data_IF_073634083947
#
_entry.id   IF_073634083947
#
_cell.length_a   1.000
_cell.length_b   1.000
_cell.length_c   1.000
_cell.angle_alpha   90.00
_cell.angle_beta   90.00
_cell.angle_gamma   90.00
#
_symmetry.space_group_name_H-M   'P 1'
#
loop_
_entity.id
_entity.type
_entity.pdbx_description
1 polymer ?
#
# COMPACT_ATOMS: atom_id res chain seq x y z
N UNK A 1 -2.57 41.78 41.77
CA UNK A 1 -1.90 40.78 41.65
C UNK A 1 -2.32 40.87 39.80
N UNK A 2 -1.34 41.38 38.68
CA UNK A 2 -1.56 41.55 37.75
C UNK A 2 -1.59 40.16 36.54
N UNK A 3 -1.91 39.86 35.70
CA UNK A 3 -1.73 38.91 35.09
C UNK A 3 -0.37 38.95 34.78
N UNK A 4 0.32 37.56 34.39
CA UNK A 4 1.51 37.22 34.24
C UNK A 4 1.73 37.10 32.94
N UNK A 5 0.97 37.21 31.51
CA UNK A 5 0.53 37.48 29.95
C UNK A 5 1.12 38.80 29.95
N UNK A 6 2.64 38.47 28.82
CA UNK A 6 2.47 40.03 28.32
C UNK A 6 1.04 40.87 27.65
N UNK A 7 1.05 42.09 27.76
CA UNK A 7 0.09 42.94 27.39
C UNK A 7 -1.39 42.69 27.84
N UNK A 8 -1.25 42.20 28.61
CA UNK A 8 -2.97 41.73 29.48
C UNK A 8 -2.78 42.36 30.38
N UNK A 9 -3.90 43.64 30.57
CA UNK A 9 -4.34 44.72 31.39
C UNK A 9 -5.45 44.39 32.56
N UNK A 10 -5.50 42.84 32.40
CA UNK A 10 -6.99 42.80 33.48
C UNK A 10 -6.14 42.25 34.51
N UNK A 11 -6.89 41.94 35.67
CA UNK A 11 -6.51 42.08 37.12
C UNK A 11 -6.65 39.99 36.94
N UNK A 12 -5.60 39.49 37.25
CA UNK A 12 -5.45 37.88 37.94
C UNK A 12 -6.24 37.36 38.82
N UNK A 13 -6.79 36.32 39.13
CA UNK A 13 -8.17 35.90 39.98
C UNK A 13 -7.09 35.34 40.75
N UNK A 14 -6.73 34.15 40.80
CA UNK A 14 -5.91 33.18 41.84
C UNK A 14 -4.88 32.87 41.42
N UNK A 15 -4.59 32.46 40.10
CA UNK A 15 -3.52 31.70 38.84
C UNK A 15 -2.65 32.67 38.59
N UNK A 16 -2.34 33.66 38.69
CA UNK A 16 -1.86 34.23 37.43
C UNK A 16 -1.92 34.55 36.53
N UNK A 17 -2.95 34.25 36.03
CA UNK A 17 -3.39 34.60 34.60
C UNK A 17 -5.24 34.59 34.01
N UNK A 18 -5.59 35.87 33.69
CA UNK A 18 -6.98 36.15 33.64
C UNK A 18 -8.01 35.10 33.34
N UNK A 19 -9.08 35.34 33.55
CA UNK A 19 -10.49 34.22 33.11
C UNK A 19 -10.42 34.64 31.68
N UNK A 20 -10.40 35.50 30.84
CA UNK A 20 -10.52 35.39 29.23
C UNK A 20 -9.13 35.13 28.72
N UNK A 21 -7.53 34.46 29.41
CA UNK A 21 -6.37 33.94 28.91
C UNK A 21 -6.62 32.73 29.10
N UNK A 22 -6.86 32.07 30.63
CA UNK A 22 -7.66 30.91 31.00
C UNK A 22 -8.74 29.92 29.92
N UNK A 23 -9.64 30.68 29.68
CA UNK A 23 -10.62 30.54 28.71
C UNK A 23 -10.19 29.72 27.32
N UNK A 24 -9.15 30.59 26.75
CA UNK A 24 -8.22 30.57 25.52
C UNK A 24 -7.49 29.36 25.94
N UNK A 25 -6.94 29.24 26.44
CA UNK A 25 -5.76 28.30 27.13
C UNK A 25 -6.82 26.37 27.33
N UNK A 26 -7.77 26.68 27.99
CA UNK A 26 -8.93 25.54 27.85
C UNK A 26 -9.28 25.04 26.47
N UNK A 27 -10.11 26.15 25.68
CA UNK A 27 -10.62 26.13 24.24
C UNK A 27 -8.96 25.41 23.43
N UNK A 28 -7.82 25.75 23.35
CA UNK A 28 -6.96 25.37 22.75
C UNK A 28 -6.65 24.01 23.06
N UNK A 29 -6.88 23.35 24.72
CA UNK A 29 -6.12 22.17 25.15
C UNK A 29 -7.68 21.24 24.53
N UNK A 30 -8.60 21.87 24.76
CA UNK A 30 -10.13 20.85 24.28
C UNK A 30 -10.17 20.54 22.87
N UNK A 31 -9.95 21.66 21.89
CA UNK A 31 -9.72 21.91 20.48
C UNK A 31 -8.10 20.32 20.30
N UNK A 32 -7.13 20.51 21.08
CA UNK A 32 -6.08 19.39 20.55
C UNK A 32 -6.36 18.04 21.11
N UNK A 33 -7.40 17.67 22.11
CA UNK A 33 -7.69 16.01 22.27
C UNK A 33 -8.92 15.88 21.49
N UNK A 34 -9.55 16.91 20.70
CA UNK A 34 -10.62 16.26 20.15
C UNK A 34 -10.19 16.20 18.34
N UNK A 35 -8.80 16.96 18.27
CA UNK A 35 -8.13 16.68 16.91
C UNK A 35 -7.60 15.06 17.14
N UNK A 36 -7.33 14.85 17.91
CA UNK A 36 -6.28 13.58 18.47
C UNK A 36 -7.37 12.12 18.11
N UNK A 37 -8.15 12.57 18.77
CA UNK A 37 -9.76 11.43 18.65
C UNK A 37 -10.42 11.70 17.51
N UNK A 38 -10.24 12.61 16.58
CA UNK A 38 -11.04 12.34 15.02
C UNK A 38 -9.48 11.85 14.40
N UNK A 39 -8.26 11.58 14.54
CA UNK A 39 -7.28 11.09 14.01
C UNK A 39 -6.92 9.80 14.64
N UNK A 40 -7.34 9.67 15.89
CA UNK A 40 -7.49 8.33 15.98
C UNK A 40 -8.35 7.38 15.67
N UNK A 41 -9.77 7.69 15.54
CA UNK A 41 -10.97 7.56 14.86
C UNK A 41 -10.93 7.24 13.21
N UNK A 42 -9.61 8.02 12.77
CA UNK A 42 -9.86 7.58 11.03
C UNK A 42 -8.73 6.47 11.26
N UNK A 43 -7.88 6.37 12.02
CA UNK A 43 -6.27 5.41 11.96
C UNK A 43 -7.09 3.80 12.44
N UNK A 44 -8.52 3.79 13.12
CA UNK A 44 -8.75 2.40 13.32
C UNK A 44 -10.14 2.18 12.28
N UNK A 45 -10.19 3.06 11.52
CA UNK A 45 -11.31 2.87 10.28
C UNK A 45 -10.63 2.37 9.25
N UNK A 46 -9.00 3.14 9.40
CA UNK A 46 -8.33 2.61 8.01
C UNK A 46 -8.02 1.23 8.20
N UNK A 47 -7.46 1.24 9.53
CA UNK A 47 -6.86 -0.47 10.07
C UNK A 47 -8.23 -1.56 9.67
N UNK A 48 -9.37 -0.98 10.12
CA UNK A 48 -10.48 -1.93 9.90
C UNK A 48 -10.78 -2.67 8.15
N UNK A 49 -10.79 -1.36 7.95
CA UNK A 49 -10.84 -1.70 6.21
C UNK A 49 -9.58 -1.92 5.18
N UNK A 50 -8.69 -2.02 5.99
CA UNK A 50 -7.18 -2.70 5.04
C UNK A 50 -7.57 -4.28 5.33
N UNK A 51 -8.15 -4.45 6.69
CA UNK A 51 -8.16 -5.93 7.51
C UNK A 51 -9.52 -6.54 6.91
N UNK A 52 -10.16 -6.02 6.60
CA UNK A 52 -11.85 -6.54 5.60
C UNK A 52 -10.88 -6.67 4.40
N UNK A 53 -10.49 -5.81 3.88
CA UNK A 53 -9.73 -6.28 2.35
C UNK A 53 -8.69 -7.39 2.33
N UNK A 54 -8.09 -7.34 3.22
CA UNK A 54 -6.59 -8.92 3.59
C UNK A 54 -7.96 -10.20 3.65
N UNK A 55 -9.04 -10.06 4.84
CA UNK A 55 -9.91 -11.30 4.33
C UNK A 55 -10.83 -11.38 3.29
N UNK A 56 -11.46 -10.42 2.80
CA UNK A 56 -11.84 -10.72 1.59
C UNK A 56 -10.60 -11.67 0.20
N UNK A 57 -9.81 -10.93 -0.16
CA UNK A 57 -9.02 -11.35 -0.56
C UNK A 57 -8.35 -12.77 -0.38
N UNK A 58 -8.14 -13.17 0.63
CA UNK A 58 -8.13 -14.40 1.36
C UNK A 58 -9.08 -15.77 1.06
N UNK A 59 -9.97 -14.84 1.38
CA UNK A 59 -11.37 -15.86 0.68
C UNK A 59 -11.91 -15.43 -0.56
N UNK A 60 -11.14 -14.92 -1.11
CA UNK A 60 -10.96 -14.84 -2.84
C UNK A 60 -10.03 -15.88 -3.70
N UNK A 61 -8.91 -15.68 -2.61
CA UNK A 61 -7.66 -16.83 -2.62
C UNK A 61 -8.43 -18.39 -2.55
N UNK A 62 -8.87 -18.80 -1.08
CA UNK A 62 -9.35 -19.89 -1.20
C UNK A 62 -10.46 -20.51 -2.22
N UNK A 63 -11.21 -19.60 -2.31
CA UNK A 63 -12.29 -19.90 -3.76
C UNK A 63 -12.33 -20.53 -5.11
N UNK A 64 -10.34 -19.95 -5.02
CA UNK A 64 -9.67 -20.39 -6.30
C UNK A 64 -9.46 -21.56 -6.40
N UNK A 65 -9.71 -22.39 -7.52
CA UNK A 65 -9.37 -23.73 -7.81
C UNK A 65 -8.13 -23.92 -7.79
N UNK A 66 -7.23 -24.68 -7.26
CA UNK A 66 -5.79 -24.60 -7.40
C UNK A 66 -5.11 -25.20 -8.74
N UNK A 67 -5.57 -25.22 -9.68
CA UNK A 67 -4.90 -25.20 -11.07
C UNK A 67 -3.54 -25.76 -11.35
N UNK A 68 -2.98 -26.62 -10.87
CA UNK A 68 -1.60 -26.83 -10.85
C UNK A 68 -0.65 -26.20 -12.40
N UNK A 69 -1.69 -26.70 -13.64
CA UNK A 69 -1.39 -25.86 -14.45
C UNK A 69 -1.49 -24.50 -14.78
N UNK A 70 -2.21 -23.54 -14.03
CA UNK A 70 -2.26 -22.55 -14.17
C UNK A 70 -0.70 -21.57 -14.24
N UNK A 71 0.14 -21.34 -15.21
CA UNK A 71 1.06 -20.32 -15.04
C UNK A 71 0.63 -19.09 -15.47
N UNK A 72 -0.63 -18.79 -15.89
CA UNK A 72 -1.06 -17.28 -15.60
C UNK A 72 -0.18 -16.47 -15.43
N UNK A 73 0.28 -16.35 -14.28
CA UNK A 73 1.20 -15.38 -13.66
C UNK A 73 2.69 -14.95 -14.09
N UNK A 74 3.35 -16.65 -14.23
CA UNK A 74 4.41 -16.39 -14.56
C UNK A 74 4.67 -15.70 -16.16
N UNK A 75 3.92 -15.94 -17.00
CA UNK A 75 3.59 -15.21 -18.24
C UNK A 75 3.42 -13.84 -18.22
N UNK A 76 3.07 -13.62 -17.57
CA UNK A 76 2.74 -12.39 -16.86
C UNK A 76 4.12 -11.61 -16.62
N UNK A 77 4.45 -12.13 -15.82
CA UNK A 77 5.67 -11.62 -14.91
C UNK A 77 6.55 -11.75 -16.54
N UNK A 78 6.66 -12.94 -16.77
CA UNK A 78 7.91 -13.10 -18.29
C UNK A 78 7.71 -11.79 -19.14
N UNK A 79 6.52 -11.33 -19.92
CA UNK A 79 6.39 -10.05 -19.88
C UNK A 79 6.74 -8.57 -19.46
N UNK A 80 6.40 -9.08 -18.33
CA UNK A 80 6.67 -7.48 -17.41
C UNK A 80 8.82 -7.36 -17.26
N UNK A 81 9.25 -8.65 -17.47
CA UNK A 81 10.38 -8.41 -17.70
C UNK A 81 10.89 -8.31 -18.83
N UNK A 82 10.81 -8.97 -20.08
CA UNK A 82 10.85 -8.12 -21.33
C UNK A 82 10.53 -7.05 -21.53
N UNK A 83 9.79 -6.19 -21.12
CA UNK A 83 9.36 -5.25 -21.81
C UNK A 83 10.41 -3.77 -20.34
N UNK A 84 10.64 -4.63 -19.07
CA UNK A 84 11.88 -4.18 -18.32
C UNK A 84 13.02 -3.70 -19.31
N UNK A 85 13.57 -4.98 -19.97
CA UNK A 85 14.84 -4.99 -20.59
C UNK A 85 14.68 -4.19 -21.87
N UNK A 86 13.20 -3.62 -22.44
CA UNK A 86 13.13 -2.99 -23.56
C UNK A 86 13.04 -1.47 -23.38
N UNK A 87 13.22 -1.05 -22.49
CA UNK A 87 12.60 -0.01 -21.16
C UNK A 87 14.12 0.58 -20.33
N UNK A 88 14.94 -0.37 -20.38
CA UNK A 88 16.23 -0.22 -19.44
C UNK A 88 17.27 0.86 -20.20
N UNK A 89 17.35 0.60 -21.44
CA UNK A 89 18.18 1.58 -22.03
C UNK A 89 17.83 3.21 -21.78
N UNK A 90 16.56 3.62 -21.38
CA UNK A 90 16.17 4.62 -21.17
C UNK A 90 16.32 5.20 -19.36
N UNK A 91 16.21 4.40 -18.85
CA UNK A 91 16.41 4.49 -17.71
C UNK A 91 16.18 3.37 -16.67
N UNK A 92 17.43 2.50 -16.24
CA UNK A 92 17.49 1.26 -15.62
C UNK A 92 16.22 1.26 -14.42
N UNK A 93 16.37 2.30 -13.43
CA UNK A 93 15.92 2.54 -12.26
C UNK A 93 14.78 2.47 -12.58
N UNK A 94 14.13 3.65 -13.25
CA UNK A 94 12.87 3.59 -13.51
C UNK A 94 11.99 2.64 -14.01
N UNK A 95 12.75 1.76 -14.74
CA UNK A 95 12.14 0.84 -15.71
C UNK A 95 11.93 -0.77 -14.41
N UNK A 96 12.81 -0.58 -14.06
CA UNK A 96 13.21 -1.68 -12.75
C UNK A 96 11.61 -1.35 -11.79
N UNK A 97 11.65 -0.45 -11.76
CA UNK A 97 10.60 0.06 -10.58
C UNK A 97 8.99 0.52 -10.79
N UNK A 98 8.79 0.45 -12.66
CA UNK A 98 8.22 0.11 -13.21
C UNK A 98 7.14 -1.53 -13.27
N UNK A 99 8.54 -2.39 -13.57
CA UNK A 99 8.26 -3.36 -13.07
C UNK A 99 8.07 -4.19 -12.08
N UNK A 100 8.87 -3.72 -11.01
CA UNK A 100 8.26 -4.36 -9.53
C UNK A 100 7.11 -3.93 -9.44
N UNK A 101 6.29 -2.81 -9.05
CA UNK A 101 5.17 -2.25 -9.17
C UNK A 101 4.04 -3.05 -9.84
N UNK A 102 4.26 -3.00 -11.02
CA UNK A 102 3.51 -4.12 -11.76
C UNK A 102 3.57 -5.81 -11.42
N UNK A 103 4.48 -6.21 -11.14
CA UNK A 103 4.54 -8.02 -10.40
C UNK A 103 3.89 -7.76 -9.08
N UNK A 104 4.35 -6.84 -8.27
CA UNK A 104 3.85 -6.16 -6.72
C UNK A 104 2.31 -6.34 -6.95
N UNK A 105 1.36 -6.21 -7.71
CA UNK A 105 0.20 -5.84 -7.82
C UNK A 105 -0.21 -7.21 -8.11
N UNK A 106 0.52 -8.10 -8.67
CA UNK A 106 0.19 -9.62 -9.18
C UNK A 106 0.29 -10.52 -7.85
N UNK A 107 1.49 -10.42 -7.28
CA UNK A 107 1.69 -10.95 -5.80
C UNK A 107 0.76 -10.42 -4.68
N UNK A 108 0.07 -8.84 -4.26
CA UNK A 108 -0.59 -8.61 -3.82
C UNK A 108 -2.30 -9.06 -4.30
N UNK A 109 -2.58 -9.83 -5.41
CA UNK A 109 -3.61 -10.72 -5.86
C UNK A 109 -3.67 -11.85 -5.76
N UNK A 110 -2.30 -12.66 -5.27
CA UNK A 110 -1.77 -13.99 -5.27
C UNK A 110 -1.86 -14.47 -6.52
N UNK A 111 -1.53 -14.08 -7.61
CA UNK A 111 -1.12 -14.63 -9.23
C UNK A 111 0.39 -14.73 -8.61
N UNK A 112 0.81 -14.50 -7.97
CA UNK A 112 2.48 -14.55 -8.18
C UNK A 112 2.93 -14.61 -6.52
N UNK A 113 4.56 -15.59 -6.13
CA UNK A 113 4.66 -15.98 -4.82
C UNK A 113 5.61 -14.62 -4.98
N UNK A 114 5.85 -14.06 -3.65
CA UNK A 114 6.52 -12.65 -3.54
C UNK A 114 7.97 -12.97 -3.53
N UNK A 115 8.61 -13.68 -2.83
CA UNK A 115 10.16 -14.10 -2.99
C UNK A 115 10.44 -14.93 -4.02
N UNK A 116 10.09 -15.64 -4.84
CA UNK A 116 10.80 -16.04 -6.18
C UNK A 116 10.64 -14.70 -7.31
N UNK A 117 9.77 -13.72 -7.14
CA UNK A 117 9.42 -12.67 -7.77
C UNK A 117 10.20 -11.56 -7.61
N UNK A 118 10.47 -11.29 -6.28
CA UNK A 118 11.96 -10.22 -5.84
C UNK A 118 12.94 -10.66 -6.43
N UNK A 119 13.14 -12.22 -6.41
CA UNK A 119 14.23 -12.55 -6.64
C UNK A 119 14.68 -12.43 -8.08
N UNK A 120 14.26 -12.74 -8.81
CA UNK A 120 13.83 -12.52 -10.73
C UNK A 120 13.92 -11.47 -10.64
N UNK A 121 13.37 -10.41 -10.38
CA UNK A 121 13.32 -8.82 -10.82
C UNK A 121 14.85 -8.30 -10.17
N UNK A 122 15.09 -8.81 -9.11
CA UNK A 122 16.88 -8.25 -8.73
C UNK A 122 17.69 -8.83 -9.41
N UNK A 123 17.87 -9.96 -10.41
CA UNK A 123 18.62 -10.51 -11.05
C UNK A 123 18.63 -9.75 -12.23
N UNK A 124 17.75 -9.46 -12.84
CA UNK A 124 17.26 -8.96 -13.83
C UNK A 124 17.85 -7.18 -13.87
N UNK A 125 17.67 -6.67 -12.85
CA UNK A 125 17.89 -5.54 -12.19
C UNK A 125 19.73 -5.16 -12.69
N UNK A 126 20.20 -6.49 -11.71
CA UNK A 126 21.98 -6.05 -11.77
C UNK A 126 22.24 -6.73 -12.96
N UNK A 127 21.77 -7.76 -13.76
CA UNK A 127 22.32 -7.82 -15.38
C UNK A 127 22.28 -6.50 -16.10
N UNK A 128 21.03 -6.09 -15.36
CA UNK A 128 20.77 -4.52 -16.37
C UNK A 128 22.12 -3.44 -15.83
N UNK A 129 22.67 -3.56 -14.81
CA UNK A 129 23.97 -3.34 -14.38
C UNK A 129 23.36 -2.06 -13.12
N UNK A 130 22.49 -2.43 -12.26
CA UNK A 130 22.16 -1.99 -11.37
C UNK A 130 23.03 -2.42 -9.94
N UNK A 131 23.34 -1.11 -9.23
CA UNK A 131 24.01 -1.90 -7.81
C UNK A 131 22.66 -3.01 -7.27
N UNK A 132 23.71 -4.33 -6.31
CA UNK A 132 22.36 -5.26 -5.61
C UNK A 132 21.45 -4.82 -5.03
N UNK A 133 21.77 -4.15 -3.64
CA UNK A 133 21.46 -2.96 -2.73
C UNK A 133 20.44 -2.07 -3.59
N UNK A 134 20.75 -1.37 -4.40
CA UNK A 134 19.85 -0.21 -5.12
C UNK A 134 18.61 -1.35 -6.34
N UNK A 135 19.14 -2.01 -6.85
CA UNK A 135 17.83 -3.19 -7.00
C UNK A 135 16.91 -3.52 -6.22
N UNK A 136 17.37 -4.18 -5.06
CA UNK A 136 16.63 -5.05 -3.99
C UNK A 136 15.98 -4.10 -3.08
N UNK A 137 16.13 -2.37 -3.02
CA UNK A 137 15.60 -1.21 -2.43
C UNK A 137 14.15 -1.34 -2.85
N UNK A 138 14.90 -1.12 -4.47
CA UNK A 138 13.58 -0.74 -5.71
C UNK A 138 12.76 -1.65 -5.46
N UNK A 139 13.21 -3.01 -5.71
CA UNK A 139 12.14 -4.17 -6.12
C UNK A 139 11.14 -4.24 -4.61
N UNK A 140 11.58 -4.20 -3.55
CA UNK A 140 10.70 -4.55 -2.33
C UNK A 140 10.12 -3.36 -2.19
N UNK A 141 10.46 -1.74 -2.25
CA UNK A 141 9.72 -0.71 -1.81
C UNK A 141 8.75 -1.11 -2.78
N UNK A 142 8.64 -1.41 -4.60
CA UNK A 142 7.61 -1.17 -5.02
C UNK A 142 6.70 -1.86 -4.79
N UNK A 143 7.20 -3.38 -4.85
CA UNK A 143 6.56 -4.39 -4.52
C UNK A 143 5.19 -4.33 -3.13
N UNK A 144 6.19 -3.74 -2.03
CA UNK A 144 4.89 -3.02 -0.78
C UNK A 144 4.25 -1.96 -1.14
N UNK A 145 4.63 -1.04 -1.81
CA UNK A 145 3.74 0.08 -2.39
C UNK A 145 2.40 -0.90 -3.06
N UNK A 146 2.71 -1.39 -3.97
CA UNK A 146 1.51 -2.34 -4.79
C UNK A 146 0.73 -3.15 -4.07
N UNK A 147 0.89 -3.57 -2.93
CA UNK A 147 0.11 -4.02 -1.75
C UNK A 147 -1.26 -3.27 -1.68
N UNK A 148 -1.35 -1.98 -1.75
CA UNK A 148 -2.57 -1.30 -1.74
C UNK A 148 -3.72 -1.48 -3.21
N UNK A 149 -2.98 -2.04 -4.33
CA UNK A 149 -3.95 -2.23 -5.77
C UNK A 149 -3.36 -3.50 -6.02
N UNK A 150 -3.73 -4.28 -6.02
CA UNK A 150 -4.10 -5.88 -5.80
C UNK A 150 -4.75 -5.92 -7.69
N UNK A 151 -4.10 -6.86 -8.26
CA UNK A 151 -4.56 -7.30 -9.22
C UNK A 151 -4.61 -8.60 -9.93
N UNK A 152 -6.05 -9.01 -9.62
CA UNK A 152 -6.10 -10.73 -9.87
C UNK A 152 -6.37 -10.90 -11.37
N UNK A 153 -6.25 -11.68 -11.57
CA UNK A 153 -6.30 -12.14 -13.28
C UNK A 153 -7.96 -13.18 -13.27
N UNK A 154 -8.62 -12.07 -14.29
CA UNK A 154 -9.83 -12.86 -14.65
C UNK A 154 -9.87 -13.92 -15.40
N UNK A 155 -10.09 -15.37 -14.78
CA UNK A 155 -10.15 -16.62 -15.86
C UNK A 155 -10.95 -16.66 -16.74
N UNK A 156 -10.93 -16.76 -18.18
CA UNK A 156 -12.06 -17.07 -18.80
C UNK A 156 -12.32 -18.76 -18.15
N UNK A 157 -13.62 -18.16 -17.44
CA UNK A 157 -14.35 -19.98 -17.23
C UNK A 157 -14.16 -20.67 -18.37
N UNK A 158 -13.67 -21.86 -17.78
CA UNK A 158 -13.70 -22.87 -19.16
C UNK A 158 -15.05 -23.01 -19.74
N UNK A 159 -14.94 -22.91 -21.24
CA UNK A 159 -16.18 -22.76 -22.47
C UNK A 159 -16.59 -23.95 -21.79
N UNK A 160 -18.05 -24.15 -20.93
CA UNK A 160 -18.64 -24.74 -21.41
C UNK A 160 -19.20 -25.27 -22.32
N UNK A 161 -19.03 -26.31 -23.28
CA UNK A 161 -19.60 -25.79 -24.55
C UNK A 161 -20.98 -26.41 -24.62
N UNK A 162 -21.46 -25.54 -25.43
CA UNK A 162 -23.20 -25.06 -25.18
C UNK A 162 -24.12 -26.43 -25.48
N UNK A 163 -23.35 -27.24 -25.94
CA UNK A 163 -23.65 -28.65 -26.30
C UNK A 163 -23.74 -29.90 -24.97
N UNK A 164 -23.27 -29.26 -23.75
CA UNK A 164 -23.54 -30.31 -22.86
C UNK A 164 -24.57 -30.07 -21.58
N UNK A 165 -25.55 -29.01 -22.24
CA UNK A 165 -26.88 -29.15 -21.52
C UNK A 165 -27.93 -29.54 -22.36
N UNK A 166 -28.23 -30.57 -22.24
CA UNK A 166 -29.33 -31.51 -22.35
C UNK A 166 -28.84 -32.78 -23.42
N UNK A 167 -29.38 -34.08 -22.49
CA UNK A 167 -30.15 -35.09 -22.57
C UNK A 167 -30.95 -35.68 -21.30
#
# INVERSE_FOLDING_TARGET
>A
MTCGVPECQQLSVTTGVCSEHWLKADEAAHGADRIEQELLAVRTEQAAAEERRARELEAARARRPLNPDDRAGERILDRIVDRFWNDAGAGRNNALAGAAWAAGRLVAGGELEREPTVRRLVTDGVAAGLPLREALDVVRGQIDRAKSQPRVLERKSEFQPQWAVKW
#
